data_IF_335726517853
#
_entry.id   IF_335726517853
#
_cell.length_a   1.000
_cell.length_b   1.000
_cell.length_c   1.000
_cell.angle_alpha   90.00
_cell.angle_beta   90.00
_cell.angle_gamma   90.00
#
_symmetry.space_group_name_H-M   'P 1'
#
loop_
_entity.id
_entity.type
_entity.pdbx_description
1 polymer ?
#
# COMPACT_ATOMS: atom_id res chain seq x y z
N UNK A 1 -7.57 1.40 16.00
CA UNK A 1 -6.77 2.10 16.10
C UNK A 1 -6.75 2.84 14.50
N UNK A 2 -7.30 3.74 14.09
CA UNK A 2 -6.62 4.15 12.98
C UNK A 2 -5.73 4.72 12.42
N UNK A 3 -4.43 4.38 13.27
CA UNK A 3 -2.84 4.89 12.80
C UNK A 3 -1.89 4.40 12.82
N UNK A 4 -2.47 2.72 12.81
CA UNK A 4 -1.23 1.70 12.65
C UNK A 4 -1.45 0.98 11.40
N UNK A 5 0.02 1.09 10.58
CA UNK A 5 1.24 1.56 10.62
C UNK A 5 0.83 3.19 10.40
N UNK A 6 1.96 4.02 11.12
CA UNK A 6 2.25 5.92 11.21
C UNK A 6 2.35 6.26 9.79
N UNK A 7 1.52 6.97 9.01
CA UNK A 7 1.86 7.60 7.92
C UNK A 7 3.21 8.24 7.88
N UNK A 8 3.90 8.19 8.61
CA UNK A 8 5.27 9.01 8.41
C UNK A 8 6.54 7.63 8.31
N UNK A 9 6.30 7.12 8.64
CA UNK A 9 6.87 5.24 8.77
C UNK A 9 6.40 4.81 7.23
N UNK A 10 4.91 5.09 7.28
CA UNK A 10 5.07 4.38 5.66
C UNK A 10 5.61 5.55 4.19
N UNK A 11 5.48 6.42 4.47
CA UNK A 11 6.85 7.94 3.78
C UNK A 11 8.09 7.15 3.77
N UNK A 12 8.37 7.14 4.71
CA UNK A 12 9.68 6.96 4.64
C UNK A 12 10.35 5.62 4.20
N UNK A 13 9.48 4.86 4.49
CA UNK A 13 9.57 3.38 3.63
C UNK A 13 9.49 3.09 2.40
N UNK A 14 9.02 4.01 2.04
CA UNK A 14 8.24 3.91 0.36
C UNK A 14 9.33 5.04 -0.40
N UNK A 15 9.92 5.65 0.28
CA UNK A 15 10.96 6.50 -0.43
C UNK A 15 12.32 6.23 0.13
N UNK A 16 13.63 6.73 -1.02
CA UNK A 16 14.79 6.09 -0.99
C UNK A 16 15.72 7.20 -0.20
N UNK A 17 16.80 7.18 0.41
CA UNK A 17 17.43 8.72 0.82
C UNK A 17 18.01 9.69 -0.50
N UNK A 18 18.12 8.85 -1.43
CA UNK A 18 18.55 10.05 -2.80
C UNK A 18 16.64 9.83 -3.60
N UNK A 19 16.05 9.41 -3.33
CA UNK A 19 14.58 10.15 -3.64
C UNK A 19 13.16 9.74 -2.56
N UNK A 20 13.69 11.03 -1.47
CA UNK A 20 12.35 10.62 -0.65
C UNK A 20 10.57 10.69 -1.39
N UNK A 21 9.72 9.76 -1.06
CA UNK A 21 8.43 9.87 -1.02
C UNK A 21 7.96 10.53 -0.74
N UNK A 22 6.50 11.33 -1.47
CA UNK A 22 5.76 12.69 -0.80
C UNK A 22 4.52 12.19 -0.42
N UNK A 23 4.38 12.42 0.83
CA UNK A 23 2.39 11.63 1.40
C UNK A 23 1.50 11.52 0.23
N UNK A 24 1.84 12.41 -1.07
CA UNK A 24 0.78 12.38 -1.94
C UNK A 24 1.29 11.28 -2.75
N UNK A 25 2.59 10.94 -3.08
CA UNK A 25 3.34 9.95 -3.23
C UNK A 25 2.38 8.34 -2.59
N UNK A 26 2.55 8.55 -1.84
CA UNK A 26 2.10 7.51 -0.77
C UNK A 26 0.57 7.20 -1.16
N UNK A 27 -0.19 7.99 -1.09
CA UNK A 27 -1.92 8.24 -1.60
C UNK A 27 -1.95 7.50 -3.20
N UNK A 28 -1.15 7.90 -3.77
CA UNK A 28 -0.96 7.30 -5.14
C UNK A 28 -1.00 5.66 -4.70
N UNK A 29 0.34 5.44 -4.54
CA UNK A 29 0.93 4.11 -4.49
C UNK A 29 0.22 2.89 -3.65
N UNK A 30 -0.28 3.56 -2.73
CA UNK A 30 -1.32 2.66 -2.18
C UNK A 30 -2.74 2.40 -2.90
N UNK A 31 -3.11 3.42 -3.72
CA UNK A 31 -4.51 3.55 -4.21
C UNK A 31 -4.08 2.68 -5.10
N UNK A 32 -2.94 2.86 -6.06
CA UNK A 32 -2.48 1.74 -7.38
C UNK A 32 -2.62 0.21 -6.64
N UNK A 33 -1.88 -0.05 -5.41
CA UNK A 33 -1.79 -1.60 -4.87
C UNK A 33 -3.06 -1.94 -4.30
N UNK A 34 -3.78 -1.03 -3.89
CA UNK A 34 -5.62 -1.51 -3.22
C UNK A 34 -5.87 -1.80 -4.74
N UNK A 35 -6.21 -0.93 -5.61
CA UNK A 35 -6.95 -1.37 -6.59
C UNK A 35 -5.93 -2.92 -7.36
N UNK A 36 -4.82 -3.96 -7.71
CA UNK A 36 -4.41 -4.36 -8.30
C UNK A 36 -4.90 -5.89 -6.92
N UNK A 37 -5.24 -5.24 -5.84
CA UNK A 37 -5.59 -6.48 -4.51
C UNK A 37 -6.76 -6.72 -5.40
N UNK A 38 -7.81 -5.77 -5.71
CA UNK A 38 -9.07 -6.02 -6.12
C UNK A 38 -9.58 -6.68 -7.52
N UNK A 39 -8.02 -6.14 -7.97
CA UNK A 39 -8.49 -6.91 -9.10
C UNK A 39 -7.92 -8.38 -9.03
N UNK A 40 -7.17 -8.54 -8.69
CA UNK A 40 -6.35 -10.04 -8.33
C UNK A 40 -7.61 -10.81 -7.34
N UNK A 41 -8.10 -10.33 -6.73
CA UNK A 41 -9.33 -11.18 -5.96
C UNK A 41 -10.73 -11.27 -6.92
N UNK A 42 -10.82 -10.22 -7.62
CA UNK A 42 -12.36 -10.60 -8.58
C UNK A 42 -11.76 -11.58 -9.87
N UNK A 43 -10.07 -11.60 -9.96
CA UNK A 43 -9.98 -13.04 -10.70
C UNK A 43 -10.32 -14.09 -10.20
N UNK A 44 -9.81 -14.29 -8.72
CA UNK A 44 -9.94 -15.76 -7.98
C UNK A 44 -11.61 -15.90 -7.70
N UNK A 45 -11.97 -15.05 -8.26
CA UNK A 45 -13.92 -14.98 -7.93
C UNK A 45 -13.98 -15.09 -5.96
N UNK A 46 -13.12 -14.25 -5.15
CA UNK A 46 -13.14 -13.82 -3.83
C UNK A 46 -13.88 -12.41 -4.15
N UNK A 47 -14.73 -12.33 -3.39
CA UNK A 47 -15.41 -10.85 -3.04
C UNK A 47 -15.01 -9.82 -1.82
N UNK A 48 -14.40 -10.75 -1.00
CA UNK A 48 -13.20 -10.42 0.41
C UNK A 48 -12.02 -10.82 0.91
N UNK A 49 -11.10 -10.30 1.01
CA UNK A 49 -9.69 -10.59 1.47
C UNK A 49 -10.28 -11.69 2.81
N UNK A 50 -9.43 -12.30 3.32
CA UNK A 50 -9.30 -13.59 4.36
C UNK A 50 -9.26 -12.42 5.35
N UNK A 51 -10.40 -12.56 6.65
CA UNK A 51 -9.78 -12.05 7.66
C UNK A 51 -11.00 -10.39 7.52
N UNK A 52 -11.59 -9.97 6.68
CA UNK A 52 -12.05 -8.80 6.53
C UNK A 52 -11.56 -7.52 6.29
N UNK A 53 -10.03 -8.03 6.40
CA UNK A 53 -8.87 -6.94 5.81
C UNK A 53 -9.58 -6.13 4.90
N UNK A 54 -8.98 -4.65 4.75
CA UNK A 54 -9.80 -4.23 3.35
C UNK A 54 -8.44 -4.08 3.02
N UNK A 55 -8.34 -3.64 1.41
CA UNK A 55 -7.38 -3.84 0.66
C UNK A 55 -6.26 -2.19 0.74
N UNK A 56 -6.67 -1.65 1.54
CA UNK A 56 -5.85 -0.58 1.56
C UNK A 56 -5.15 -0.41 2.34
N UNK A 57 -5.92 -1.58 3.69
CA UNK A 57 -4.80 -1.60 4.92
C UNK A 57 -4.06 -2.72 5.02
N UNK A 58 -4.31 -3.97 3.94
CA UNK A 58 -3.25 -4.87 2.85
C UNK A 58 -1.92 -4.35 2.32
N UNK A 59 -2.58 -3.13 1.40
CA UNK A 59 -1.51 -2.19 1.02
C UNK A 59 -0.63 -1.42 1.87
N UNK A 60 -1.20 -1.02 2.44
CA UNK A 60 -0.10 -0.24 3.78
C UNK A 60 0.38 -0.86 4.64
N UNK A 61 0.45 -2.55 4.88
CA UNK A 61 0.89 -3.37 5.40
C UNK A 61 2.56 -4.15 4.27
N UNK A 62 1.47 -3.93 3.39
CA UNK A 62 2.86 -4.46 2.70
C UNK A 62 4.02 -3.36 2.22
N UNK A 63 3.25 -2.27 1.83
CA UNK A 63 4.52 -0.81 2.20
C UNK A 63 5.75 -1.02 3.42
N UNK A 64 4.81 -1.02 4.55
CA UNK A 64 5.30 -0.94 5.90
C UNK A 64 6.65 -2.16 6.21
N UNK A 65 6.36 -3.33 5.44
CA UNK A 65 6.90 -4.84 5.70
C UNK A 65 8.30 -5.03 4.26
N UNK A 66 7.91 -3.27 3.39
CA UNK A 66 9.16 -3.16 2.55
C UNK A 66 8.84 -4.22 0.99
N UNK A 67 7.92 -4.78 0.49
CA UNK A 67 7.55 -5.45 -0.03
C UNK A 67 6.88 -4.68 -1.90
N UNK A 68 6.97 -3.74 -1.38
CA UNK A 68 6.75 -2.64 -2.31
C UNK A 68 7.19 -1.90 -2.38
N UNK A 69 8.05 -1.39 -3.75
CA UNK A 69 8.59 -0.16 -4.56
C UNK A 69 8.53 0.78 -5.29
N UNK A 70 8.58 1.99 -5.10
CA UNK A 70 8.47 2.92 -6.09
C UNK A 70 9.07 3.18 -7.04
N UNK A 71 9.44 3.77 -8.34
CA UNK A 71 9.93 3.72 -9.34
C UNK A 71 9.29 5.21 -10.17
N UNK A 72 9.92 6.03 -10.24
CA UNK A 72 9.14 7.36 -11.07
C UNK A 72 9.85 6.60 -12.51
N UNK A 73 8.93 6.77 -13.55
CA UNK A 73 9.22 6.81 -14.58
C UNK A 73 9.78 8.20 -15.35
#
# INVERSE_FOLDING_TARGET
MINEPVVDKLVEKLGTPEEPASRYALCVVVAKRARQIIDQEQSQGLHELPGGIKEIALACQEIASGKLTMTKD
#
